data_IF_860440771613
#
_entry.id   IF_860440771613
#
_cell.length_a   1.000
_cell.length_b   1.000
_cell.length_c   1.000
_cell.angle_alpha   90.00
_cell.angle_beta   90.00
_cell.angle_gamma   90.00
#
_symmetry.space_group_name_H-M   'P 1'
#
loop_
_entity.id
_entity.type
_entity.pdbx_description
1 polymer ?
#
# COMPACT_ATOMS: atom_id res chain seq x y z
N UNK A 1 18.34 -21.60 -9.78
CA UNK A 1 20.01 -20.87 -10.19
C UNK A 1 20.24 -19.80 -9.14
N UNK A 2 20.99 -19.26 -8.06
CA UNK A 2 20.92 -18.44 -7.49
C UNK A 2 21.32 -17.15 -8.63
N UNK A 3 20.66 -15.87 -8.71
CA UNK A 3 21.55 -15.02 -9.62
C UNK A 3 22.64 -14.55 -8.93
N UNK A 4 23.64 -13.65 -9.83
CA UNK A 4 24.47 -13.24 -9.75
C UNK A 4 24.77 -11.68 -9.80
N UNK A 5 25.53 -10.89 -9.09
CA UNK A 5 25.53 -9.30 -9.47
C UNK A 5 25.50 -9.29 -10.82
N UNK A 6 26.12 -9.99 -11.78
CA UNK A 6 26.24 -9.72 -13.44
C UNK A 6 24.82 -10.10 -13.73
N UNK A 7 24.39 -10.89 -13.37
CA UNK A 7 22.52 -11.34 -13.48
C UNK A 7 21.84 -10.36 -13.78
N UNK A 8 21.85 -9.87 -12.83
CA UNK A 8 21.00 -8.41 -12.69
C UNK A 8 21.29 -7.47 -13.11
N UNK A 9 22.46 -7.28 -13.38
CA UNK A 9 23.34 -5.95 -13.88
C UNK A 9 22.63 -5.68 -15.21
N UNK A 10 22.51 -7.25 -15.79
CA UNK A 10 22.40 -7.57 -17.28
C UNK A 10 20.89 -7.49 -17.78
N UNK A 11 20.16 -7.43 -16.95
CA UNK A 11 18.80 -7.17 -16.42
C UNK A 11 18.47 -5.62 -16.28
N UNK A 12 19.38 -5.38 -15.79
CA UNK A 12 18.86 -3.26 -15.52
C UNK A 12 18.91 -2.62 -17.08
N UNK A 13 20.42 -3.19 -17.47
CA UNK A 13 20.62 -2.36 -19.03
C UNK A 13 20.14 -3.10 -19.76
N UNK A 14 19.54 -4.40 -20.49
CA UNK A 14 18.42 -4.74 -20.86
C UNK A 14 16.91 -3.55 -21.19
N UNK A 15 16.53 -3.47 -19.59
CA UNK A 15 15.81 -3.01 -19.78
C UNK A 15 15.93 -1.11 -19.94
N UNK A 16 17.03 -0.59 -19.53
CA UNK A 16 17.13 0.64 -19.88
C UNK A 16 17.60 0.55 -21.17
N UNK A 17 18.27 -0.45 -21.99
CA UNK A 17 18.30 -0.24 -23.05
C UNK A 17 16.85 0.23 -24.33
N UNK A 18 15.88 -0.87 -23.84
CA UNK A 18 14.72 -0.74 -24.25
C UNK A 18 14.09 -0.26 -23.82
N UNK A 19 14.20 1.10 -22.58
CA UNK A 19 13.16 1.97 -22.46
C UNK A 19 13.85 3.20 -22.98
N UNK A 20 15.13 2.91 -23.68
CA UNK A 20 15.87 4.28 -24.28
C UNK A 20 14.69 4.20 -26.14
N UNK A 21 14.65 2.68 -26.25
CA UNK A 21 13.55 3.40 -27.72
C UNK A 21 12.41 3.87 -27.92
N UNK A 22 11.58 4.62 -26.97
CA UNK A 22 10.72 5.20 -26.42
C UNK A 22 9.21 4.51 -26.82
N UNK A 23 9.57 3.33 -26.90
CA UNK A 23 8.50 2.36 -26.95
C UNK A 23 7.40 2.33 -26.15
N UNK A 24 7.68 2.52 -24.94
CA UNK A 24 6.95 2.76 -23.76
C UNK A 24 6.11 4.06 -23.57
N UNK A 25 6.47 4.93 -24.44
CA UNK A 25 6.12 6.34 -24.45
C UNK A 25 4.71 6.38 -24.53
N UNK A 26 3.87 5.75 -26.01
CA UNK A 26 2.71 5.83 -26.53
C UNK A 26 1.55 5.46 -25.77
N UNK A 27 1.15 6.44 -25.12
CA UNK A 27 -0.51 5.96 -24.43
C UNK A 27 -1.00 4.84 -24.70
N UNK A 28 -1.56 4.75 -26.26
CA UNK A 28 -2.01 3.87 -26.67
C UNK A 28 -1.59 2.44 -26.65
N UNK A 29 -0.19 2.29 -26.42
CA UNK A 29 0.68 1.29 -26.66
C UNK A 29 0.96 0.90 -24.88
N UNK A 30 0.67 1.31 -24.03
CA UNK A 30 0.47 1.17 -22.55
C UNK A 30 -0.93 0.73 -22.31
N UNK A 31 -2.37 1.66 -22.94
CA UNK A 31 -3.89 1.18 -22.40
C UNK A 31 -3.65 -0.65 -23.04
N UNK A 32 -3.11 -0.93 -25.07
CA UNK A 32 -2.95 -2.34 -25.06
C UNK A 32 -2.00 -3.50 -23.94
N UNK A 33 -0.90 -2.82 -23.46
CA UNK A 33 -0.37 -3.54 -21.96
C UNK A 33 -1.12 -3.87 -20.83
N UNK A 34 -1.66 -3.02 -20.58
CA UNK A 34 -2.43 -3.22 -19.61
C UNK A 34 -4.23 -4.01 -19.84
N UNK A 35 -4.15 -3.99 -21.17
CA UNK A 35 -5.31 -4.93 -21.27
C UNK A 35 -4.73 -6.29 -21.11
N UNK A 36 -3.81 -6.56 -21.94
CA UNK A 36 -3.19 -7.90 -21.65
C UNK A 36 -2.89 -8.33 -20.71
N UNK A 37 -2.21 -7.33 -19.84
CA UNK A 37 -2.27 -7.84 -18.23
C UNK A 37 -3.22 -8.10 -17.91
N UNK A 38 -4.67 -7.29 -17.84
CA UNK A 38 -5.62 -7.97 -17.42
C UNK A 38 -6.17 -9.24 -17.37
N UNK A 39 -6.26 -9.14 -19.48
CA UNK A 39 -6.72 -10.16 -19.92
C UNK A 39 -5.92 -11.73 -19.30
N UNK A 40 -4.87 -11.95 -19.31
CA UNK A 40 -3.79 -12.66 -18.36
C UNK A 40 -4.24 -12.88 -17.57
N UNK A 41 -4.02 -11.99 -16.36
CA UNK A 41 -4.86 -12.41 -14.68
C UNK A 41 -5.94 -13.11 -15.07
N UNK A 42 -7.40 -12.86 -15.79
CA UNK A 42 -8.15 -13.52 -15.74
C UNK A 42 -8.04 -15.11 -15.92
N UNK A 43 -7.21 -15.10 -17.28
CA UNK A 43 -6.84 -16.70 -17.93
C UNK A 43 -6.10 -17.35 -17.07
N UNK A 44 -5.39 -17.01 -16.02
CA UNK A 44 -4.60 -17.56 -14.70
C UNK A 44 -4.97 -17.53 -13.69
N UNK A 45 -6.58 -17.38 -13.49
CA UNK A 45 -6.96 -17.09 -12.35
C UNK A 45 -6.69 -18.49 -11.53
N UNK A 46 -7.33 -19.53 -12.18
CA UNK A 46 -7.25 -21.11 -11.29
C UNK A 46 -5.70 -21.38 -10.71
N UNK A 47 -4.96 -20.84 -11.50
CA UNK A 47 -3.72 -20.99 -11.09
C UNK A 47 -3.21 -20.10 -9.86
N UNK A 48 -3.20 -19.20 -10.09
CA UNK A 48 -3.44 -17.91 -8.62
C UNK A 48 -4.36 -18.56 -7.78
N UNK A 49 -4.64 -18.71 -7.37
CA UNK A 49 -6.23 -19.50 -6.51
C UNK A 49 -5.71 -20.55 -5.66
N UNK A 50 -5.02 -22.20 -6.54
CA UNK A 50 -4.10 -23.14 -6.40
C UNK A 50 -2.84 -22.42 -5.73
N UNK A 51 -2.19 -21.21 -6.50
CA UNK A 51 -1.00 -21.12 -5.11
C UNK A 51 -1.50 -20.44 -4.22
N UNK A 52 -2.25 -19.57 -4.27
CA UNK A 52 -2.76 -18.49 -2.81
C UNK A 52 -3.37 -19.80 -1.32
N UNK A 53 -3.84 -21.08 -1.85
CA UNK A 53 -4.27 -22.16 -1.27
C UNK A 53 -2.83 -22.74 -0.72
N UNK A 54 -1.88 -22.73 -1.89
CA UNK A 54 -0.50 -24.02 -1.39
C UNK A 54 0.43 -23.06 -0.24
N UNK A 55 0.14 -21.77 -0.53
CA UNK A 55 1.22 -20.92 0.36
C UNK A 55 0.85 -20.20 1.65
N UNK A 56 -1.12 -20.17 1.44
CA UNK A 56 -1.49 -19.30 2.71
C UNK A 56 -2.81 -20.17 2.91
N UNK A 57 -3.02 -21.04 2.41
CA UNK A 57 -4.22 -21.53 2.98
C UNK A 57 -5.42 -21.26 2.41
N UNK A 58 -5.70 -19.86 1.60
CA UNK A 58 -6.65 -19.30 1.38
C UNK A 58 -7.73 -19.98 0.43
N UNK A 59 -9.35 -20.19 1.07
CA UNK A 59 -9.87 -20.82 -0.37
C UNK A 59 -10.25 -19.99 -1.56
N UNK A 60 -10.53 -20.38 -2.01
CA UNK A 60 -10.90 -19.77 -4.14
C UNK A 60 -11.84 -18.50 -3.70
N UNK A 61 -12.66 -18.66 -2.96
CA UNK A 61 -13.62 -17.45 -2.64
C UNK A 61 -12.73 -15.96 -2.07
N UNK A 62 -11.91 -16.28 -1.23
CA UNK A 62 -11.15 -15.35 -0.23
C UNK A 62 -9.96 -14.68 -1.30
N UNK A 63 -8.94 -16.13 -2.34
CA UNK A 63 -8.09 -15.57 -3.14
C UNK A 63 -8.81 -14.61 -4.34
N UNK A 64 -10.13 -14.63 -4.73
CA UNK A 64 -10.46 -13.92 -5.57
C UNK A 64 -11.08 -12.79 -5.06
N UNK A 65 -11.59 -12.61 -4.12
CA UNK A 65 -12.07 -11.53 -2.99
C UNK A 65 -10.53 -10.52 -2.68
N UNK A 66 -9.87 -10.97 -2.44
CA UNK A 66 -8.45 -10.32 -1.65
C UNK A 66 -7.17 -10.13 -2.57
N UNK A 67 -7.30 -10.89 -3.99
CA UNK A 67 -5.94 -10.96 -4.89
C UNK A 67 -6.82 -10.52 -6.06
N UNK A 68 -7.33 -11.54 -6.93
CA UNK A 68 -7.40 -11.84 -8.28
C UNK A 68 -8.31 -10.43 -8.66
N UNK A 69 -9.35 -10.72 -8.06
CA UNK A 69 -10.55 -9.48 -8.43
C UNK A 69 -10.11 -7.81 -8.50
N UNK A 70 -9.60 -7.79 -7.17
CA UNK A 70 -9.18 -6.17 -7.13
C UNK A 70 -8.64 -5.68 -7.92
N UNK A 71 -7.35 -6.89 -8.52
CA UNK A 71 -6.29 -6.28 -9.93
C UNK A 71 -7.10 -6.27 -11.15
N UNK A 72 -8.42 -6.74 -11.34
CA UNK A 72 -8.70 -6.40 -12.47
C UNK A 72 -9.93 -5.02 -12.65
N UNK A 73 -10.09 -4.84 -11.07
CA UNK A 73 -10.76 -3.53 -10.79
C UNK A 73 -9.80 -2.29 -11.68
N UNK A 74 -8.85 -2.64 -10.68
CA UNK A 74 -7.83 -1.51 -10.42
C UNK A 74 -6.96 -1.32 -12.02
N UNK A 75 -6.73 -2.37 -12.41
CA UNK A 75 -6.85 -2.29 -14.57
C UNK A 75 -7.69 -1.48 -14.93
N UNK A 76 -8.61 -2.16 -14.78
CA UNK A 76 -9.79 -1.46 -15.79
C UNK A 76 -9.98 0.07 -15.11
N UNK A 77 -9.86 0.60 -14.13
CA UNK A 77 -9.60 2.33 -14.33
C UNK A 77 -8.21 2.64 -14.47
N UNK A 78 -7.45 2.09 -14.63
CA UNK A 78 -5.99 2.30 -15.54
C UNK A 78 -6.47 2.25 -16.85
N UNK A 79 -7.19 1.63 -17.19
CA UNK A 79 -7.44 1.60 -18.74
C UNK A 79 -8.37 2.68 -19.26
N UNK A 80 -9.36 2.77 -18.11
CA UNK A 80 -10.31 4.15 -18.72
C UNK A 80 -9.82 5.38 -18.33
N UNK A 81 -9.26 5.57 -17.49
CA UNK A 81 -8.48 6.99 -17.21
C UNK A 81 -7.11 7.34 -17.72
N UNK A 82 -6.30 6.38 -18.01
CA UNK A 82 -5.24 6.81 -18.46
C UNK A 82 -5.04 7.94 -19.54
N UNK A 83 -5.56 7.82 -20.59
CA UNK A 83 -5.77 9.13 -21.14
C UNK A 83 -5.97 10.46 -20.99
N UNK A 84 -6.80 10.53 -20.18
CA UNK A 84 -7.01 11.86 -19.54
C UNK A 84 -5.76 12.22 -18.61
N UNK A 85 -5.24 11.01 -17.63
CA UNK A 85 -4.50 11.19 -16.70
C UNK A 85 -2.99 11.78 -17.49
N UNK A 86 -2.67 10.63 -18.60
CA UNK A 86 -1.64 11.08 -19.14
C UNK A 86 -1.78 12.41 -20.28
N UNK A 87 -2.51 13.30 -20.16
CA UNK A 87 -2.79 14.79 -21.10
C UNK A 87 -1.77 15.79 -20.20
N UNK A 88 -1.52 16.60 -21.18
CA UNK A 88 -0.42 17.23 -20.41
C UNK A 88 -0.94 18.51 -19.50
N UNK A 89 -1.06 18.82 -18.82
CA UNK A 89 -2.00 20.10 -17.79
C UNK A 89 -1.40 21.18 -18.31
N UNK A 90 -2.04 22.43 -18.97
CA UNK A 90 -2.36 23.57 -19.21
C UNK A 90 -2.40 24.32 -18.34
N UNK A 91 -1.34 25.55 -18.09
CA UNK A 91 -1.37 26.36 -17.43
C UNK A 91 -0.94 27.93 -17.81
N UNK A 92 -1.62 28.91 -17.62
CA UNK A 92 -2.12 30.49 -17.35
C UNK A 92 -0.14 30.82 -16.68
N UNK A 93 0.90 31.10 -17.80
CA UNK A 93 2.07 31.24 -17.26
C UNK A 93 2.22 32.57 -16.29
N UNK A 94 1.22 33.18 -16.10
CA UNK A 94 0.87 34.13 -15.44
C UNK A 94 1.81 35.47 -16.21
N UNK A 95 1.59 37.00 -15.65
CA UNK A 95 1.91 38.24 -16.17
C UNK A 95 3.63 38.12 -16.67
N UNK A 96 4.04 37.95 -15.23
CA UNK A 96 5.53 37.91 -15.15
C UNK A 96 6.41 37.24 -16.15
N UNK A 97 5.63 36.39 -17.15
CA UNK A 97 6.57 35.40 -18.12
C UNK A 97 5.87 35.63 -19.16
N UNK A 98 4.72 37.04 -18.99
CA UNK A 98 4.60 37.85 -20.48
C UNK A 98 5.63 37.84 -22.18
N UNK A 99 5.85 37.95 -22.68
CA UNK A 99 4.86 37.03 -24.03
C UNK A 99 4.64 35.56 -23.95
N UNK A 100 5.48 35.09 -22.95
CA UNK A 100 5.17 33.55 -23.02
C UNK A 100 3.97 32.92 -21.89
N UNK A 101 2.59 32.49 -22.44
CA UNK A 101 1.77 32.87 -21.87
C UNK A 101 0.99 31.17 -21.74
N UNK A 102 1.93 30.44 -22.54
CA UNK A 102 1.42 29.27 -22.26
C UNK A 102 2.43 28.00 -21.73
N UNK A 103 2.02 27.30 -20.28
CA UNK A 103 3.06 26.27 -19.65
C UNK A 103 2.27 24.58 -19.84
N UNK A 104 2.73 23.89 -19.99
CA UNK A 104 2.62 22.49 -20.14
C UNK A 104 3.20 21.86 -18.87
N UNK A 105 2.25 21.29 -18.14
CA UNK A 105 3.14 19.99 -17.59
C UNK A 105 3.10 18.37 -17.93
N UNK A 106 4.45 17.94 -18.39
CA UNK A 106 4.26 16.32 -18.86
C UNK A 106 3.93 15.42 -17.53
N UNK A 107 3.75 13.80 -17.33
CA UNK A 107 4.03 13.36 -17.26
C UNK A 107 4.85 12.55 -17.36
N UNK A 108 5.94 12.57 -16.89
CA UNK A 108 7.24 11.65 -17.90
C UNK A 108 7.34 10.78 -16.91
N UNK A 109 7.41 9.47 -17.95
CA UNK A 109 7.80 8.42 -17.15
C UNK A 109 9.35 8.38 -16.30
N UNK A 110 9.57 7.48 -14.95
CA UNK A 110 11.19 7.59 -14.95
C UNK A 110 11.99 6.67 -15.71
N UNK A 111 11.56 5.29 -15.66
CA UNK A 111 12.41 4.92 -16.51
C UNK A 111 12.52 3.27 -15.97
N UNK A 112 13.41 2.84 -15.63
CA UNK A 112 13.49 1.35 -15.54
C UNK A 112 12.97 1.16 -13.95
N UNK A 113 12.35 0.64 -13.00
CA UNK A 113 11.33 0.61 -11.70
C UNK A 113 11.49 -0.80 -11.34
N UNK A 114 12.16 -0.83 -9.64
CA UNK A 114 12.05 -2.15 -9.24
C UNK A 114 10.57 -2.41 -8.40
N UNK A 115 9.75 -3.24 -8.15
CA UNK A 115 8.81 -3.32 -7.37
C UNK A 115 9.07 -4.72 -6.41
N UNK A 116 9.62 -4.64 -5.63
CA UNK A 116 9.42 -5.17 -4.40
C UNK A 116 8.77 -5.60 -3.57
N UNK A 117 7.79 -6.88 -3.79
CA UNK A 117 6.51 -7.41 -3.43
C UNK A 117 6.53 -8.25 -2.25
N UNK A 118 5.52 -8.18 -1.30
CA UNK A 118 5.40 -9.03 -0.09
C UNK A 118 4.59 -10.29 -0.44
N UNK A 119 4.86 -11.01 0.75
CA UNK A 119 4.18 -12.50 0.60
C UNK A 119 2.54 -12.53 1.04
N UNK A 120 2.11 -11.80 1.63
CA UNK A 120 0.41 -11.85 2.20
C UNK A 120 -0.74 -11.67 1.34
N UNK A 121 -0.15 -10.61 0.19
CA UNK A 121 -1.39 -10.58 -0.84
C UNK A 121 -0.04 -10.48 -2.23
N UNK A 122 0.02 -11.97 -2.28
CA UNK A 122 1.59 -11.82 -3.22
C UNK A 122 1.11 -11.59 -4.80
N UNK A 123 -0.26 -11.43 -5.04
CA UNK A 123 -1.11 -11.63 -6.48
C UNK A 123 -0.75 -9.75 -6.59
N UNK A 124 -1.97 -9.38 -5.64
CA UNK A 124 -2.42 -7.99 -5.84
C UNK A 124 -1.51 -7.25 -6.10
N UNK A 125 -0.47 -7.10 -4.77
CA UNK A 125 0.80 -6.28 -4.49
C UNK A 125 1.93 -6.47 -5.47
N UNK A 126 1.65 -7.65 -6.04
CA UNK A 126 2.90 -7.48 -7.14
C UNK A 126 2.17 -6.83 -8.59
N UNK A 127 1.13 -7.27 -9.25
CA UNK A 127 0.60 -6.76 -10.50
C UNK A 127 -0.60 -5.64 -10.18
N UNK A 128 -0.67 -4.62 -9.41
CA UNK A 128 -1.56 -4.10 -9.15
C UNK A 128 0.16 -2.65 -9.23
N UNK A 129 1.20 -2.71 -8.72
CA UNK A 129 1.90 -2.02 -8.59
C UNK A 129 2.27 -1.77 -9.74
N UNK A 130 3.03 -3.41 -10.53
CA UNK A 130 3.60 -3.48 -11.93
C UNK A 130 2.47 -2.56 -13.12
N UNK A 131 1.07 -2.92 -13.25
CA UNK A 131 -0.10 -1.72 -13.80
C UNK A 131 0.30 -0.44 -13.39
N UNK A 132 0.71 -0.20 -12.41
CA UNK A 132 0.42 1.31 -12.40
C UNK A 132 1.83 1.91 -12.59
N UNK A 133 3.06 1.13 -12.43
CA UNK A 133 4.47 1.60 -13.21
C UNK A 133 4.31 1.14 -15.15
N UNK A 134 3.68 0.43 -15.31
CA UNK A 134 3.10 0.30 -16.89
C UNK A 134 2.17 1.36 -17.48
N UNK A 135 1.24 1.99 -16.68
CA UNK A 135 0.42 3.65 -16.82
C UNK A 135 1.24 4.21 -17.01
N UNK A 136 2.25 4.27 -16.04
CA UNK A 136 3.36 5.48 -15.90
C UNK A 136 4.12 5.39 -17.47
N UNK A 137 4.43 4.50 -17.66
CA UNK A 137 5.53 4.21 -19.29
C UNK A 137 6.76 3.29 -18.83
N UNK A 138 7.15 3.00 -17.91
CA UNK A 138 8.39 2.24 -16.95
C UNK A 138 8.31 1.02 -17.26
N UNK A 139 9.51 0.30 -17.25
CA UNK A 139 9.69 -1.15 -17.70
C UNK A 139 9.97 -1.25 -16.09
N UNK A 140 9.80 -2.72 -15.92
CA UNK A 140 9.49 -2.99 -14.57
C UNK A 140 10.61 -4.74 -14.47
N UNK A 141 11.58 -4.45 -13.46
CA UNK A 141 11.87 -5.52 -12.64
C UNK A 141 11.11 -5.64 -11.37
N UNK A 142 10.75 -6.69 -11.31
CA UNK A 142 9.78 -7.93 -10.16
C UNK A 142 10.87 -8.68 -9.37
N UNK A 143 10.82 -8.13 -7.98
CA UNK A 143 11.50 -8.74 -7.03
C UNK A 143 10.58 -9.12 -5.95
N UNK A 144 9.86 -10.40 -6.19
CA UNK A 144 8.71 -11.19 -5.42
C UNK A 144 9.27 -11.64 -4.09
N UNK A 145 8.11 -12.28 -3.30
CA UNK A 145 9.06 -12.86 -2.28
C UNK A 145 9.37 -14.25 -2.51
N UNK A 146 10.17 -14.78 -1.32
CA UNK A 146 10.62 -15.83 -1.52
C UNK A 146 9.51 -16.71 -0.36
N UNK A 147 8.88 -16.04 0.66
CA UNK A 147 7.84 -16.64 1.54
C UNK A 147 6.63 -17.51 0.76
N UNK A 148 6.06 -16.33 -0.49
CA UNK A 148 5.21 -17.47 -1.08
C UNK A 148 5.90 -17.99 -2.73
N UNK A 149 6.04 -18.69 -1.99
CA UNK A 149 7.07 -19.92 -2.81
C UNK A 149 6.12 -20.02 -4.26
N UNK A 150 5.27 -20.97 -3.77
CA UNK A 150 3.61 -21.36 -5.20
C UNK A 150 3.32 -20.01 -6.14
N UNK A 151 2.97 -19.07 -5.17
CA UNK A 151 2.87 -17.16 -6.03
C UNK A 151 3.66 -17.24 -6.53
N UNK A 152 5.15 -17.15 -6.30
CA UNK A 152 6.07 -16.87 -6.99
C UNK A 152 7.00 -17.17 -8.14
N UNK A 153 6.49 -18.75 -8.12
CA UNK A 153 6.77 -19.98 -9.33
C UNK A 153 5.54 -19.40 -10.42
N UNK A 154 3.98 -19.40 -9.71
CA UNK A 154 3.10 -18.74 -10.98
C UNK A 154 3.56 -17.53 -11.38
N UNK A 155 3.80 -16.83 -10.86
CA UNK A 155 3.77 -15.34 -11.07
C UNK A 155 5.15 -15.21 -12.15
N UNK A 156 6.10 -16.07 -11.88
CA UNK A 156 7.24 -15.81 -12.80
C UNK A 156 6.78 -16.37 -14.41
N UNK A 157 5.90 -17.63 -14.26
CA UNK A 157 5.72 -18.46 -15.40
C UNK A 157 4.84 -17.13 -16.25
N UNK A 158 3.46 -16.29 -15.35
CA UNK A 158 2.99 -15.48 -15.91
C UNK A 158 3.90 -14.65 -16.69
N UNK A 159 4.98 -13.71 -15.69
CA UNK A 159 5.49 -12.42 -16.32
C UNK A 159 6.08 -13.04 -17.59
N UNK A 160 6.91 -14.07 -17.78
CA UNK A 160 7.65 -14.61 -19.14
C UNK A 160 6.55 -14.92 -19.93
N UNK A 161 5.26 -15.47 -20.14
CA UNK A 161 4.71 -15.43 -20.97
C UNK A 161 3.91 -14.43 -21.44
N UNK A 162 3.50 -13.39 -20.63
CA UNK A 162 3.01 -12.22 -20.94
C UNK A 162 3.73 -10.73 -21.45
N UNK A 163 4.97 -11.23 -20.83
CA UNK A 163 5.70 -9.75 -21.53
C UNK A 163 7.41 -10.30 -21.78
N UNK A 164 7.60 -9.89 -22.67
CA UNK A 164 9.19 -9.84 -23.24
C UNK A 164 10.01 -9.17 -21.94
N UNK A 165 11.03 -9.95 -21.11
CA UNK A 165 12.22 -9.93 -20.41
C UNK A 165 12.66 -8.56 -20.66
N UNK A 166 12.88 -7.67 -21.80
CA UNK A 166 13.31 -6.36 -21.31
C UNK A 166 12.72 -5.26 -21.14
N UNK A 167 11.15 -5.49 -20.92
CA UNK A 167 9.97 -5.09 -20.74
C UNK A 167 9.84 -5.16 -19.24
N UNK A 168 8.98 -6.38 -19.08
CA UNK A 168 8.76 -6.82 -17.43
C UNK A 168 9.07 -8.43 -17.18
N UNK A 169 10.08 -8.30 -16.23
CA UNK A 169 10.94 -9.35 -15.68
C UNK A 169 10.53 -9.79 -13.84
N UNK A 170 10.76 -10.57 -13.51
CA UNK A 170 10.79 -11.08 -12.38
C UNK A 170 11.72 -12.11 -11.63
N UNK A 171 12.72 -11.57 -11.05
CA UNK A 171 13.42 -11.92 -10.33
C UNK A 171 13.22 -12.44 -8.83
N UNK A 172 13.24 -13.87 -8.61
CA UNK A 172 13.48 -14.80 -7.57
C UNK A 172 14.18 -14.86 -6.35
N UNK A 173 13.93 -15.34 -5.64
CA UNK A 173 15.33 -15.65 -4.30
C UNK A 173 15.02 -15.17 -2.94
N UNK A 174 15.96 -15.03 -2.26
CA UNK A 174 15.71 -14.68 -0.53
C UNK A 174 16.60 -13.52 -0.77
N UNK A 175 16.68 -12.88 0.50
CA UNK A 175 17.02 -11.77 1.11
C UNK A 175 18.59 -11.26 0.01
N UNK A 176 19.52 -12.05 -0.01
CA UNK A 176 20.72 -12.04 -1.18
C UNK A 176 20.17 -12.43 -2.38
N UNK A 177 19.43 -12.06 -3.03
CA UNK A 177 18.85 -11.64 -4.17
C UNK A 177 18.49 -10.37 -4.14
N UNK A 178 17.34 -10.07 -2.88
CA UNK A 178 16.90 -8.91 -2.99
C UNK A 178 18.19 -7.40 -2.63
N UNK A 179 19.11 -7.80 -1.78
CA UNK A 179 20.21 -7.43 -2.21
C UNK A 179 20.43 -6.78 -3.30
N UNK A 180 21.27 -7.73 -4.31
CA UNK A 180 21.68 -8.00 -5.43
C UNK A 180 20.91 -6.91 -5.97
N UNK A 181 19.40 -6.80 -5.92
CA UNK A 181 18.51 -6.01 -6.88
C UNK A 181 19.12 -4.56 -6.01
N UNK A 182 18.84 -4.84 -5.03
CA UNK A 182 18.83 -2.79 -4.21
C UNK A 182 20.13 -2.56 -4.70
N UNK A 183 21.51 -3.10 -4.93
CA UNK A 183 22.76 -2.77 -5.05
C UNK A 183 22.69 -2.04 -6.79
N UNK A 184 21.78 -2.02 -7.61
CA UNK A 184 21.86 -1.98 -8.76
C UNK A 184 20.90 -0.25 -8.70
N UNK A 185 21.39 0.20 -9.71
CA UNK A 185 20.81 1.55 -10.26
C UNK A 185 19.62 1.91 -11.05
N UNK A 186 18.60 2.01 -9.96
CA UNK A 186 17.02 2.14 -10.60
C UNK A 186 16.35 3.77 -10.62
N UNK A 187 15.95 3.68 -11.50
CA UNK A 187 15.07 5.47 -11.96
C UNK A 187 13.86 5.62 -10.71
N UNK A 188 13.44 4.04 -10.40
CA UNK A 188 12.15 4.51 -9.01
C UNK A 188 12.07 3.25 -7.97
N UNK A 189 11.89 3.48 -7.47
CA UNK A 189 11.73 1.86 -6.37
C UNK A 189 10.41 1.74 -5.64
N UNK A 190 9.47 0.81 -5.40
CA UNK A 190 8.42 0.79 -5.51
C UNK A 190 8.57 -0.71 -4.06
N UNK A 191 8.65 -0.40 -2.86
CA UNK A 191 8.59 -1.10 -1.66
C UNK A 191 7.13 -1.60 -1.12
N UNK A 192 6.51 -3.30 -0.61
CA UNK A 192 5.77 -3.18 0.44
C UNK A 192 6.63 -4.18 1.28
N UNK A 193 6.20 -3.84 2.57
CA UNK A 193 7.02 -4.99 3.33
C UNK A 193 6.93 -4.61 4.76
N UNK A 194 7.82 -4.56 5.99
CA UNK A 194 8.45 -3.91 7.06
C UNK A 194 8.64 -3.10 7.11
N UNK A 195 8.70 -2.26 8.39
CA UNK A 195 9.42 -0.76 8.54
C UNK A 195 10.74 -1.11 8.50
N UNK A 196 11.60 -2.35 9.04
CA UNK A 196 12.96 -2.22 9.14
C UNK A 196 13.59 -2.79 7.56
N UNK A 197 13.18 -3.00 6.89
CA UNK A 197 13.23 -3.92 5.48
C UNK A 197 12.86 -2.22 4.42
N UNK A 198 12.02 -1.37 5.10
CA UNK A 198 12.04 0.10 4.27
C UNK A 198 12.86 0.90 4.65
N UNK A 199 13.66 1.10 5.53
CA UNK A 199 14.53 1.61 6.28
C UNK A 199 16.26 1.26 5.39
N UNK A 200 16.26 0.07 5.38
CA UNK A 200 17.08 -0.36 4.08
C UNK A 200 17.60 -0.40 2.68
N UNK A 201 16.34 -0.26 2.91
CA UNK A 201 15.94 0.35 1.02
C UNK A 201 15.96 2.11 0.66
N UNK A 202 15.83 2.30 2.06
CA UNK A 202 16.06 3.71 1.51
C UNK A 202 17.44 3.93 1.74
N UNK A 203 18.46 3.03 2.42
CA UNK A 203 19.44 3.43 2.68
C UNK A 203 20.25 2.69 1.40
N UNK A 204 19.90 1.70 0.56
CA UNK A 204 20.52 1.07 -0.82
C UNK A 204 19.70 2.65 -1.92
N UNK A 205 19.00 3.21 -1.59
CA UNK A 205 18.34 4.28 -2.94
C UNK A 205 19.40 5.45 -2.62
N UNK A 206 19.99 5.40 -1.76
CA UNK A 206 20.56 7.06 -1.43
C UNK A 206 21.49 7.32 -1.87
N UNK A 207 22.05 6.44 -2.16
CA UNK A 207 23.33 6.80 -3.14
C UNK A 207 23.20 7.23 -4.56
N UNK A 208 21.93 6.66 -5.35
CA UNK A 208 21.48 6.93 -6.49
C UNK A 208 20.39 8.10 -6.94
N UNK A 209 20.21 8.48 -5.67
CA UNK A 209 18.90 9.53 -5.29
C UNK A 209 17.82 8.59 -6.15
N UNK A 210 17.70 7.54 -5.44
CA UNK A 210 16.28 7.23 -6.56
C UNK A 210 15.39 7.31 -5.92
N UNK A 211 14.41 7.92 -6.16
CA UNK A 211 13.09 8.16 -5.42
C UNK A 211 12.62 6.71 -4.96
N UNK A 212 12.06 6.53 -3.95
CA UNK A 212 11.54 5.32 -3.40
C UNK A 212 10.00 5.71 -2.93
N UNK A 213 8.74 4.76 -3.15
CA UNK A 213 7.60 4.86 -2.28
C UNK A 213 7.34 3.35 -1.76
N UNK A 214 6.62 3.66 -0.10
CA UNK A 214 6.98 3.10 0.62
C UNK A 214 5.51 2.28 1.01
N UNK A 215 5.04 1.20 1.00
CA UNK A 215 4.25 0.66 1.76
C UNK A 215 4.11 0.13 2.92
N UNK A 216 4.44 0.38 4.07
CA UNK A 216 4.84 -0.69 5.42
C UNK A 216 3.47 -0.10 6.06
N UNK A 217 3.62 -1.59 6.96
CA UNK A 217 2.30 -1.83 8.50
C UNK A 217 2.27 -0.62 9.53
N UNK A 218 3.50 -0.26 9.54
CA UNK A 218 3.67 0.99 10.36
C UNK A 218 4.11 -0.05 11.60
N UNK A 219 4.62 0.87 12.41
CA UNK A 219 5.68 0.03 13.89
C UNK A 219 4.45 -0.53 15.09
N UNK A 220 3.52 0.26 15.33
CA UNK A 220 2.17 0.05 16.28
C UNK A 220 0.76 -0.48 15.78
N UNK A 221 1.07 -1.17 14.55
CA UNK A 221 -0.21 -1.08 14.14
C UNK A 221 -1.78 -0.75 13.78
N UNK A 222 -2.55 -0.89 13.61
CA UNK A 222 -3.59 -0.78 13.47
C UNK A 222 -4.67 -0.29 14.83
N UNK A 223 -5.06 0.92 15.31
CA UNK A 223 -6.22 1.07 15.63
C UNK A 223 -7.29 1.36 15.62
N UNK A 224 -8.76 0.24 16.44
CA UNK A 224 -10.10 0.33 16.18
C UNK A 224 -10.73 1.08 17.31
N UNK A 225 -11.24 1.66 17.59
CA UNK A 225 -11.96 2.26 18.71
C UNK A 225 -13.65 2.45 18.27
N UNK A 226 -14.07 1.75 19.47
CA UNK A 226 -15.22 1.34 19.22
C UNK A 226 -16.45 2.28 20.50
N UNK A 227 -16.65 3.08 20.24
CA UNK A 227 -17.56 3.98 21.41
C UNK A 227 -19.06 3.24 21.88
N UNK A 228 -19.00 3.77 23.35
CA UNK A 228 -20.41 3.46 23.74
C UNK A 228 -21.69 3.57 22.66
N UNK A 229 -22.08 4.37 21.98
CA UNK A 229 -23.03 4.36 20.90
C UNK A 229 -22.78 3.38 19.66
N UNK A 230 -21.81 3.11 19.62
CA UNK A 230 -21.98 1.99 18.47
C UNK A 230 -22.79 0.90 18.01
N UNK A 231 -23.22 0.42 17.14
CA UNK A 231 -23.90 -0.88 16.95
C UNK A 231 -22.66 -1.73 17.01
N UNK A 232 -23.16 -2.70 18.00
CA UNK A 232 -22.20 -3.90 18.86
C UNK A 232 -22.07 -4.77 17.50
N UNK A 233 -23.27 -4.77 17.23
CA UNK A 233 -23.39 -5.94 16.34
C UNK A 233 -22.53 -6.25 15.20
N UNK A 234 -23.04 -5.26 14.17
CA UNK A 234 -22.25 -4.41 13.09
C UNK A 234 -20.41 -4.26 13.39
N UNK A 235 -20.06 -3.86 14.40
CA UNK A 235 -19.20 -3.58 14.83
C UNK A 235 -18.34 -5.06 15.09
N UNK A 236 -18.61 -6.02 15.59
CA UNK A 236 -18.09 -6.98 15.85
C UNK A 236 -18.29 -8.12 14.76
N UNK A 237 -19.07 -8.17 13.68
CA UNK A 237 -18.82 -8.49 12.62
C UNK A 237 -18.07 -8.33 11.37
N UNK A 238 -17.73 -7.24 11.43
CA UNK A 238 -16.61 -6.17 10.61
C UNK A 238 -15.60 -6.86 11.30
N UNK A 239 -15.38 -6.38 12.69
CA UNK A 239 -14.00 -6.51 13.13
C UNK A 239 -13.38 -8.07 12.79
N UNK A 240 -14.23 -9.03 13.20
CA UNK A 240 -14.33 -10.36 13.15
C UNK A 240 -13.93 -10.91 11.75
N UNK A 241 -14.59 -10.65 10.66
CA UNK A 241 -14.59 -10.76 9.36
C UNK A 241 -12.93 -10.47 8.75
N UNK A 242 -12.16 -9.32 9.04
CA UNK A 242 -11.30 -8.51 8.78
C UNK A 242 -10.05 -9.35 9.51
N UNK A 243 -10.26 -9.91 11.09
CA UNK A 243 -9.26 -10.72 12.02
C UNK A 243 -9.71 -12.23 11.26
N UNK A 244 -10.42 -12.69 10.51
CA UNK A 244 -10.09 -13.88 10.09
C UNK A 244 -9.40 -13.76 8.81
N UNK A 245 -9.80 -12.86 7.79
CA UNK A 245 -9.54 -12.71 6.63
C UNK A 245 -7.80 -12.79 6.44
N UNK A 246 -7.17 -14.21 5.52
CA UNK A 246 -5.85 -14.01 5.67
C UNK A 246 -5.09 -14.33 6.95
N UNK A 247 -5.78 -14.94 7.87
CA UNK A 247 -5.50 -15.30 9.04
C UNK A 247 -4.76 -13.92 9.92
N UNK A 248 -5.31 -12.90 9.34
CA UNK A 248 -4.51 -11.70 9.83
C UNK A 248 -3.28 -10.88 9.79
N UNK A 249 -3.01 -11.86 8.58
CA UNK A 249 -2.11 -11.03 7.95
C UNK A 249 -2.05 -10.45 6.66
N UNK A 250 -2.80 -9.07 7.34
CA UNK A 250 -2.96 -7.78 6.35
C UNK A 250 -1.94 -6.65 7.24
N UNK A 251 -1.71 -5.29 6.27
CA UNK A 251 -1.20 -4.46 6.29
C UNK A 251 -2.14 -3.66 7.51
N UNK A 252 -3.29 -3.50 6.77
CA UNK A 252 -4.43 -2.35 7.10
C UNK A 252 -5.45 -3.13 8.59
N UNK A 253 -5.15 -4.00 8.40
CA UNK A 253 -5.73 -5.10 9.87
C UNK A 253 -5.98 -4.58 10.90
N UNK A 254 -6.88 -4.72 11.55
CA UNK A 254 -7.61 -4.30 13.03
C UNK A 254 -5.98 -5.20 14.06
N UNK A 255 -5.19 -4.31 14.46
CA UNK A 255 -3.91 -4.93 15.51
C UNK A 255 -4.76 -4.58 16.55
N UNK A 256 -5.57 -4.10 17.28
CA UNK A 256 -5.66 -4.15 18.60
C UNK A 256 -7.11 -3.17 18.41
N UNK A 257 -8.16 -3.40 19.28
CA UNK A 257 -9.18 -2.50 19.68
C UNK A 257 -9.67 -1.60 20.82
N UNK A 258 -9.44 -0.70 20.87
CA UNK A 258 -10.15 0.33 22.30
C UNK A 258 -11.45 0.27 22.46
N UNK A 259 -12.34 -0.60 23.29
CA UNK A 259 -13.41 -0.35 23.70
C UNK A 259 -14.33 0.01 24.44
N UNK A 260 -15.58 1.36 24.71
CA UNK A 260 -16.02 1.82 25.30
C UNK A 260 -16.34 1.03 27.03
N UNK A 261 -16.01 1.16 28.69
CA UNK A 261 -16.14 -0.33 29.30
C UNK A 261 -17.58 -0.30 29.16
N UNK A 262 -18.77 0.38 28.96
CA UNK A 262 -20.13 0.45 29.33
C UNK A 262 -20.45 -0.66 28.20
N UNK A 263 -19.87 -0.83 27.07
CA UNK A 263 -20.21 -2.23 26.29
C UNK A 263 -18.91 -3.29 26.10
N UNK A 264 -18.66 -3.69 26.54
CA UNK A 264 -17.11 -4.34 26.51
C UNK A 264 -17.57 -5.97 26.53
N UNK A 265 -18.29 -5.97 27.85
CA UNK A 265 -18.95 -6.80 27.94
C UNK A 265 -19.92 -8.00 26.51
N UNK A 266 -20.75 -6.45 26.39
CA UNK A 266 -21.60 -7.00 25.43
C UNK A 266 -20.97 -7.12 23.70
N UNK A 267 -20.17 -6.35 23.81
CA UNK A 267 -18.92 -6.02 22.38
C UNK A 267 -18.09 -7.84 22.79
N UNK A 268 -17.38 -7.89 23.59
CA UNK A 268 -17.01 -9.10 23.61
C UNK A 268 -17.57 -10.33 23.41
N UNK A 269 -18.68 -10.59 24.02
CA UNK A 269 -19.60 -11.75 23.61
C UNK A 269 -20.38 -11.74 21.59
N UNK A 270 -20.27 -10.68 21.29
CA UNK A 270 -20.73 -10.70 20.08
C UNK A 270 -19.52 -10.87 19.17
N UNK A 271 -18.21 -10.29 19.55
CA UNK A 271 -17.42 -10.60 18.67
C UNK A 271 -16.97 -12.11 18.91
N UNK A 272 -16.77 -13.21 19.71
CA UNK A 272 -16.49 -14.03 20.29
C UNK A 272 -17.71 -14.91 19.56
N UNK A 273 -18.80 -14.60 19.24
CA UNK A 273 -19.93 -15.00 18.66
C UNK A 273 -19.98 -15.10 17.04
N UNK A 274 -19.31 -14.07 16.63
CA UNK A 274 -19.24 -13.35 14.93
C UNK A 274 -17.73 -14.64 14.91
N UNK A 275 -16.66 -14.82 15.36
CA UNK A 275 -16.01 -15.44 14.92
C UNK A 275 -16.70 -17.33 15.17
N UNK A 276 -17.55 -17.74 15.73
CA UNK A 276 -17.69 -19.02 15.64
C UNK A 276 -19.05 -18.77 14.19
N UNK A 277 -19.61 -17.97 14.40
CA UNK A 277 -20.61 -18.06 12.85
C UNK A 277 -19.96 -18.15 11.65
N UNK A 278 -18.31 -17.32 11.82
CA UNK A 278 -17.23 -17.00 10.58
C UNK A 278 -16.80 -17.88 10.14
N UNK A 279 -15.84 -18.61 11.43
CA UNK A 279 -14.71 -19.42 11.30
C UNK A 279 -15.31 -21.42 11.96
N UNK A 280 -16.65 -21.22 12.20
CA UNK A 280 -17.18 -22.35 13.38
C UNK A 280 -16.37 -22.33 14.42
N UNK A 281 -17.00 -23.38 14.89
CA UNK A 281 -16.37 -23.85 16.89
C UNK A 281 -14.90 -24.41 16.16
N UNK A 282 -14.76 -25.32 15.50
CA UNK A 282 -13.23 -25.72 15.15
C UNK A 282 -12.12 -25.19 14.10
N UNK A 283 -12.05 -23.65 13.85
CA UNK A 283 -11.54 -23.22 13.19
C UNK A 283 -9.99 -23.69 12.46
N UNK A 284 -9.36 -24.45 13.29
CA UNK A 284 -8.32 -25.26 13.33
C UNK A 284 -8.52 -26.35 11.90
N UNK A 285 -9.66 -26.93 11.85
CA UNK A 285 -10.22 -27.58 11.15
C UNK A 285 -10.89 -27.35 10.30
N UNK A 286 -11.19 -25.87 9.99
CA UNK A 286 -12.01 -25.63 8.73
C UNK A 286 -10.64 -25.69 7.54
N UNK A 287 -11.02 -26.01 6.77
CA UNK A 287 -10.42 -25.66 5.11
C UNK A 287 -10.50 -24.85 4.65
N UNK A 288 -11.54 -23.59 5.02
CA UNK A 288 -11.46 -22.15 4.26
C UNK A 288 -10.79 -20.80 5.02
N UNK A 289 -10.30 -21.58 6.29
CA UNK A 289 -9.55 -20.40 6.94
C UNK A 289 -8.37 -20.85 6.66
N UNK A 290 -7.72 -19.44 6.41
CA UNK A 290 -5.98 -19.38 6.75
C UNK A 290 -5.31 -20.00 7.03
N UNK A 291 -3.84 -20.22 7.03
CA UNK A 291 -2.76 -19.95 7.60
C UNK A 291 -1.66 -19.43 7.70
N UNK A 292 -0.85 -19.27 8.63
CA UNK A 292 0.20 -18.85 8.83
C UNK A 292 1.16 -18.90 7.78
N UNK A 293 2.28 -17.79 7.26
CA UNK A 293 2.96 -18.00 5.76
C UNK A 293 3.85 -19.00 6.07
N UNK A 294 4.52 -19.20 7.51
CA UNK A 294 5.89 -20.23 7.96
C UNK A 294 5.66 -20.34 9.11
N UNK A 295 6.84 -21.49 9.65
CA UNK A 295 6.56 -22.14 11.11
C UNK A 295 7.07 -20.96 12.09
N UNK A 296 7.85 -19.96 11.40
CA UNK A 296 8.60 -19.18 12.42
C UNK A 296 7.72 -17.76 12.46
N UNK A 297 6.53 -17.40 11.84
CA UNK A 297 5.43 -16.57 12.44
C UNK A 297 4.24 -17.56 12.72
N UNK A 298 3.99 -18.56 12.92
CA UNK A 298 3.40 -19.46 13.76
C UNK A 298 3.90 -19.61 15.27
N UNK A 299 4.84 -19.71 15.44
CA UNK A 299 6.16 -19.69 16.54
C UNK A 299 6.00 -18.09 17.40
N UNK A 300 6.18 -17.16 16.38
CA UNK A 300 5.89 -15.77 17.35
C UNK A 300 4.57 -15.70 17.51
N UNK A 301 3.49 -16.01 16.93
CA UNK A 301 2.33 -15.63 17.28
C UNK A 301 1.84 -16.52 18.66
N UNK A 302 2.35 -18.22 18.64
CA UNK A 302 2.05 -19.13 19.63
C UNK A 302 2.47 -18.69 20.96
N UNK A 303 4.30 -17.86 20.85
CA UNK A 303 4.86 -17.38 22.22
C UNK A 303 4.24 -16.30 22.24
N UNK A 304 3.73 -15.28 21.55
CA UNK A 304 3.03 -14.47 22.15
C UNK A 304 1.57 -14.56 22.96
N UNK A 305 0.55 -15.20 22.26
CA UNK A 305 -0.24 -16.16 23.02
C UNK A 305 0.15 -16.60 24.21
N UNK A 306 1.27 -17.34 24.33
CA UNK A 306 1.53 -17.81 25.60
C UNK A 306 1.46 -16.78 26.48
N UNK A 307 2.44 -15.87 26.18
CA UNK A 307 3.06 -14.66 27.72
C UNK A 307 1.28 -14.36 28.00
N UNK A 308 0.28 -13.79 26.70
CA UNK A 308 -1.44 -13.42 28.07
C UNK A 308 -1.96 -14.27 27.87
N UNK A 309 -1.75 -16.26 27.90
CA UNK A 309 -2.57 -17.09 28.33
C UNK A 309 -3.98 -16.76 29.69
N UNK A 310 -3.41 -16.19 30.40
CA UNK A 310 -4.22 -16.23 31.52
C UNK A 310 -5.59 -14.69 31.22
N UNK A 311 -5.32 -14.22 30.23
CA UNK A 311 -5.94 -13.02 29.88
C UNK A 311 -6.95 -13.60 28.15
N UNK A 312 -6.81 -14.82 28.21
CA UNK A 312 -7.10 -15.48 26.67
C UNK A 312 -9.16 -15.52 27.20
N UNK A 313 -9.95 -14.75 26.51
CA UNK A 313 -11.19 -14.83 26.83
C UNK A 313 -12.16 -16.04 25.66
N UNK A 314 -11.20 -15.72 24.56
CA UNK A 314 -11.49 -16.66 23.45
C UNK A 314 -10.58 -17.25 22.47
N UNK A 315 -10.31 -18.32 22.14
CA UNK A 315 -9.49 -18.88 21.12
C UNK A 315 -8.20 -19.45 21.87
N UNK A 316 -7.37 -19.02 21.65
CA UNK A 316 -5.95 -19.33 22.26
C UNK A 316 -4.97 -20.71 21.83
N UNK A 317 -5.75 -21.56 20.27
CA UNK A 317 -5.21 -22.75 20.53
C UNK A 317 -5.08 -22.85 18.71
N UNK A 318 -3.60 -23.66 18.68
CA UNK A 318 -3.18 -23.38 17.46
C UNK A 318 -2.20 -24.51 17.18
N UNK A 319 -2.42 -25.24 15.56
CA UNK A 319 -1.78 -26.64 15.24
C UNK A 319 -0.53 -25.96 14.57
N UNK A 320 0.64 -26.32 15.07
CA UNK A 320 1.74 -26.11 14.54
C UNK A 320 1.72 -26.70 13.07
N UNK A 321 1.56 -27.87 12.79
CA UNK A 321 1.15 -29.15 11.91
C UNK A 321 0.99 -28.15 10.44
N UNK A 322 -0.15 -27.73 11.02
CA UNK A 322 -1.02 -27.21 9.71
C UNK A 322 -0.92 -25.15 9.47
N UNK A 323 -0.07 -24.92 10.65
CA UNK A 323 0.52 -23.60 10.74
C UNK A 323 -0.90 -22.47 10.99
N UNK A 324 -1.89 -23.12 11.44
CA UNK A 324 -3.30 -22.67 11.74
C UNK A 324 -3.04 -22.59 13.64
N UNK A 325 -3.49 -20.95 13.61
CA UNK A 325 -3.62 -20.37 14.74
C UNK A 325 -5.35 -20.19 15.04
N UNK A 326 -6.17 -20.26 15.95
CA UNK A 326 -7.33 -19.85 15.78
C UNK A 326 -7.14 -18.58 16.17
N UNK A 327 -8.49 -17.50 16.11
CA UNK A 327 -8.68 -16.28 16.13
C UNK A 327 -8.75 -15.85 17.69
N UNK A 328 -8.30 -15.09 18.13
CA UNK A 328 -7.80 -14.94 19.81
C UNK A 328 -7.60 -13.77 20.46
N UNK A 329 -8.87 -13.79 21.16
CA UNK A 329 -9.35 -12.87 22.01
C UNK A 329 -8.20 -12.17 23.60
N UNK A 330 -7.67 -11.50 23.55
CA UNK A 330 -6.71 -10.88 24.73
C UNK A 330 -7.64 -9.85 25.59
N UNK A 331 -7.87 -10.02 26.66
CA UNK A 331 -8.66 -9.19 27.30
C UNK A 331 -8.76 -9.29 28.77
N UNK A 332 -7.96 -8.09 29.59
CA UNK A 332 -8.01 -6.98 28.99
C UNK A 332 -6.99 -6.81 29.15
N UNK A 333 -6.13 -5.96 28.20
CA UNK A 333 -4.66 -5.22 27.86
C UNK A 333 -4.85 -3.73 28.11
N UNK A 334 -3.54 -3.05 28.56
CA UNK A 334 -3.63 -1.78 28.77
C UNK A 334 -3.07 -1.08 27.52
N UNK A 335 -2.91 -0.23 27.34
CA UNK A 335 -2.87 0.82 26.18
C UNK A 335 -1.25 0.81 26.30
N UNK A 336 -0.24 0.99 27.66
CA UNK A 336 0.86 0.82 27.57
C UNK A 336 1.77 -0.45 27.26
N UNK A 337 1.15 -1.67 27.19
CA UNK A 337 1.77 -3.01 27.38
C UNK A 337 2.50 -3.52 25.93
N UNK A 338 3.47 -4.17 25.62
CA UNK A 338 4.38 -4.55 24.72
C UNK A 338 3.52 -4.76 23.33
N UNK A 339 2.14 -5.88 23.76
CA UNK A 339 1.40 -6.52 22.86
C UNK A 339 1.16 -5.45 21.42
N UNK A 340 0.59 -3.83 22.35
CA UNK A 340 -0.36 -3.32 21.44
C UNK A 340 0.48 -1.80 21.27
N UNK A 341 1.74 -2.16 20.96
CA UNK A 341 3.12 -1.30 20.62
C UNK A 341 3.92 -1.74 19.33
N UNK A 342 3.38 -3.16 18.58
CA UNK A 342 4.09 -3.78 17.35
C UNK A 342 2.48 -4.11 16.69
N UNK A 343 3.49 -4.31 15.60
CA UNK A 343 2.31 -4.69 14.68
C UNK A 343 2.47 -6.26 14.53
N UNK A 344 1.47 -6.90 14.82
CA UNK A 344 1.18 -8.30 15.20
C UNK A 344 1.43 -9.39 13.92
N UNK A 345 0.55 -9.03 12.88
CA UNK A 345 0.27 -9.64 11.91
C UNK A 345 0.25 -11.35 11.68
N UNK A 346 -0.75 -11.59 12.57
CA UNK A 346 -1.73 -12.42 13.33
C UNK A 346 -3.11 -12.38 13.99
N UNK A 347 -3.60 -13.73 14.01
CA UNK A 347 -5.39 -13.52 14.22
C UNK A 347 -4.96 -13.47 16.15
N UNK A 348 -4.24 -12.52 16.54
CA UNK A 348 -4.51 -12.22 17.88
C UNK A 348 -5.32 -11.40 18.02
N UNK A 349 -5.55 -10.72 18.40
CA UNK A 349 -6.65 -9.28 19.12
C UNK A 349 -6.55 -8.87 20.34
N UNK A 350 -5.82 -7.86 21.03
CA UNK A 350 -6.14 -7.72 21.96
C UNK A 350 -7.05 -6.54 22.13
N UNK A 351 -7.86 -6.50 23.27
CA UNK A 351 -8.78 -5.30 23.39
C UNK A 351 -8.58 -4.67 24.94
N UNK A 352 -8.43 -3.55 24.49
CA UNK A 352 -8.23 -2.28 25.56
C UNK A 352 -9.26 -1.91 26.07
N UNK A 353 -9.59 -1.56 27.39
CA UNK A 353 -10.86 -0.85 27.67
C UNK A 353 -10.79 0.82 28.13
N UNK A 354 -11.77 1.37 27.53
CA UNK A 354 -11.64 3.12 28.13
C UNK A 354 -13.04 3.55 28.94
N UNK A 355 -13.31 4.25 29.50
CA UNK A 355 -14.44 5.10 29.86
C UNK A 355 -14.74 6.10 28.68
N UNK A 356 -15.94 5.88 27.95
CA UNK A 356 -16.20 6.68 27.17
C UNK A 356 -16.08 8.34 27.20
N UNK A 357 -16.25 9.05 28.36
CA UNK A 357 -15.82 10.13 29.00
C UNK A 357 -14.56 10.57 28.37
N UNK A 358 -13.30 9.71 28.66
CA UNK A 358 -12.29 9.38 28.39
C UNK A 358 -12.14 9.57 26.55
N UNK A 359 -12.67 9.22 25.67
CA UNK A 359 -12.22 9.05 24.64
C UNK A 359 -11.27 9.58 23.79
N UNK A 360 -11.08 11.13 24.01
CA UNK A 360 -10.46 11.82 23.75
C UNK A 360 -8.61 11.99 24.10
N UNK A 361 -8.43 11.33 25.45
CA UNK A 361 -7.39 11.06 26.07
C UNK A 361 -7.16 9.67 25.10
N UNK A 362 -7.70 8.91 24.76
CA UNK A 362 -7.32 7.42 24.35
C UNK A 362 -6.63 8.19 22.78
N UNK A 363 -7.81 9.12 22.18
CA UNK A 363 -7.00 9.50 20.73
C UNK A 363 -5.84 10.38 20.32
N UNK A 364 -5.72 10.97 21.97
CA UNK A 364 -4.19 11.91 22.03
C UNK A 364 -3.37 10.51 22.50
N UNK A 365 -3.69 9.60 22.94
CA UNK A 365 -2.42 8.70 23.10
C UNK A 365 -2.16 7.51 21.92
N UNK A 366 -2.91 7.59 20.87
CA UNK A 366 -2.73 7.10 19.76
C UNK A 366 -2.29 7.98 18.98
N UNK A 367 -2.69 9.34 18.97
CA UNK A 367 -1.33 10.14 18.42
C UNK A 367 -0.27 10.69 18.90
N UNK A 368 -0.04 10.16 19.85
CA UNK A 368 1.60 10.25 20.33
C UNK A 368 2.65 9.13 19.74
N UNK A 369 1.21 8.40 19.57
CA UNK A 369 2.49 7.51 18.84
C UNK A 369 2.86 7.50 17.21
N UNK A 370 3.85 6.15 16.81
CA UNK A 370 4.19 6.41 14.98
C UNK A 370 2.93 6.33 14.46
N UNK A 371 2.41 6.61 13.24
CA UNK A 371 1.70 7.00 12.29
C UNK A 371 1.34 5.51 12.14
N UNK A 372 0.10 4.85 11.97
CA UNK A 372 -0.64 3.75 11.49
C UNK A 372 -0.85 3.50 9.93
N UNK A 373 -0.85 2.67 9.58
CA UNK A 373 -0.90 2.74 8.02
C UNK A 373 -2.42 3.10 8.04
N UNK A 374 -3.32 2.27 9.11
CA UNK A 374 -5.17 2.51 9.26
C UNK A 374 -5.61 3.20 10.31
N UNK A 375 -6.67 3.65 10.55
CA UNK A 375 -7.08 3.80 11.46
C UNK A 375 -9.13 3.25 11.58
N UNK A 376 -9.75 2.97 12.43
CA UNK A 376 -11.19 2.75 12.63
C UNK A 376 -11.98 3.23 13.51
N UNK A 377 -12.99 3.92 13.48
CA UNK A 377 -13.35 4.25 14.43
C UNK A 377 -15.27 3.51 14.18
N UNK A 378 -15.98 3.59 15.67
CA UNK A 378 -16.98 2.97 15.45
C UNK A 378 -17.98 4.03 16.28
N UNK A 379 -19.03 4.47 15.82
CA UNK A 379 -19.94 5.47 16.77
C UNK A 379 -20.64 5.90 15.66
N UNK A 380 -22.07 6.10 16.58
CA UNK A 380 -23.10 6.90 15.64
C UNK A 380 -22.94 8.35 15.50
N UNK A 381 -21.89 8.87 16.65
CA UNK A 381 -21.78 10.30 16.48
C UNK A 381 -20.71 10.88 15.32
N UNK A 382 -21.51 11.30 14.04
CA UNK A 382 -20.50 10.83 12.93
C UNK A 382 -19.90 11.94 13.12
N UNK A 383 -20.21 13.56 14.10
CA UNK A 383 -19.44 14.89 13.74
C UNK A 383 -17.83 14.52 14.46
N UNK A 384 -18.05 13.71 16.01
CA UNK A 384 -16.88 13.30 16.39
C UNK A 384 -16.23 12.49 15.88
N UNK A 385 -16.78 11.61 15.25
CA UNK A 385 -15.93 10.53 14.06
C UNK A 385 -15.06 11.37 13.22
N UNK A 386 -15.79 12.02 12.40
CA UNK A 386 -15.33 12.98 11.32
C UNK A 386 -14.16 14.25 11.75
N UNK A 387 -14.66 14.52 12.93
CA UNK A 387 -13.50 15.49 13.60
C UNK A 387 -11.62 14.85 14.20
N UNK A 388 -12.11 13.60 14.82
CA UNK A 388 -11.21 12.53 15.26
C UNK A 388 -10.28 12.32 14.09
N UNK A 389 -11.17 11.75 12.92
CA UNK A 389 -10.23 11.53 11.70
C UNK A 389 -9.66 12.77 10.68
N UNK A 390 -9.65 13.86 11.60
CA UNK A 390 -9.18 15.11 10.55
C UNK A 390 -8.03 15.57 11.26
N UNK A 391 -7.91 15.25 12.79
CA UNK A 391 -6.77 15.27 13.50
C UNK A 391 -6.29 14.43 13.85
N UNK A 392 -6.36 13.38 13.67
CA UNK A 392 -5.01 12.46 13.61
C UNK A 392 -4.28 12.32 12.31
N UNK A 393 -2.84 11.62 12.23
CA UNK A 393 -2.02 11.20 11.22
C UNK A 393 -2.04 9.42 11.04
N UNK A 394 -2.43 9.33 9.78
CA UNK A 394 -2.78 8.14 9.95
C UNK A 394 -2.57 7.80 8.02
N UNK A 395 -2.47 6.44 7.30
CA UNK A 395 -2.78 6.51 6.05
C UNK A 395 -4.37 6.39 5.44
N UNK A 396 -4.58 5.78 5.87
CA UNK A 396 -6.23 6.04 5.62
C UNK A 396 -7.27 5.03 6.53
N UNK A 397 -8.22 5.20 6.27
CA UNK A 397 -9.36 4.79 7.31
C UNK A 397 -10.52 4.41 7.61
N UNK A 398 -11.50 4.08 8.14
CA UNK A 398 -13.09 3.93 8.04
C UNK A 398 -13.46 4.50 9.20
N UNK A 399 -14.73 5.03 9.09
CA UNK A 399 -15.93 4.91 10.11
C UNK A 399 -16.83 3.96 9.85
N UNK A 400 -17.23 3.33 11.36
CA UNK A 400 -18.46 1.92 11.05
C UNK A 400 -17.95 0.90 9.87
N UNK A 401 -16.62 0.99 9.63
CA UNK A 401 -16.25 0.03 8.59
C UNK A 401 -14.64 -0.79 8.62
N UNK A 402 -14.30 -1.42 8.27
CA UNK A 402 -12.75 -1.95 8.45
C UNK A 402 -12.36 -2.14 7.13
N UNK A 403 -11.18 -2.09 6.55
CA UNK A 403 -10.30 -2.17 5.54
C UNK A 403 -10.69 -1.73 4.34
N UNK A 404 -12.09 -1.90 4.00
CA UNK A 404 -12.46 -1.54 2.56
C UNK A 404 -12.25 -0.16 2.28
N UNK A 405 -11.50 1.08 2.62
CA UNK A 405 -10.88 1.99 2.21
C UNK A 405 -10.32 2.08 1.37
N UNK A 406 -9.67 0.48 1.17
CA UNK A 406 -8.61 0.28 0.14
C UNK A 406 -9.15 0.18 -0.86
N UNK A 407 -10.75 -0.50 -1.14
CA UNK A 407 -11.31 -0.64 -2.84
C UNK A 407 -11.90 0.47 -3.23
N UNK A 408 -11.68 1.30 -2.77
CA UNK A 408 -12.37 2.80 -3.36
C UNK A 408 -11.59 3.20 -4.69
N UNK A 409 -12.46 3.50 -5.66
CA UNK A 409 -11.93 3.83 -6.67
C UNK A 409 -11.33 5.17 -6.64
N UNK A 410 -10.42 5.46 -7.61
CA UNK A 410 -9.75 7.10 -7.39
C UNK A 410 -9.52 7.58 -6.30
N UNK A 411 -8.87 7.12 -4.91
CA UNK A 411 -8.57 7.78 -4.12
C UNK A 411 -6.69 7.35 -3.99
N UNK A 412 -6.25 7.98 -2.93
CA UNK A 412 -5.28 7.31 -2.54
C UNK A 412 -5.09 6.44 -1.32
N UNK A 413 -4.59 5.63 -1.64
CA UNK A 413 -3.82 4.57 -0.80
C UNK A 413 -2.30 4.56 -0.26
N UNK A 414 -1.73 4.70 0.60
CA UNK A 414 -0.64 5.32 1.51
C UNK A 414 -0.57 5.32 2.69
N UNK A 415 1.04 4.90 3.01
CA UNK A 415 1.00 5.12 4.75
C UNK A 415 1.51 6.74 4.69
N UNK A 416 2.38 6.77 6.16
CA UNK A 416 3.06 8.20 6.41
C UNK A 416 4.00 7.79 7.63
N UNK A 417 5.15 8.36 7.12
CA UNK A 417 6.10 8.00 8.66
C UNK A 417 6.42 6.79 8.29
N UNK A 418 6.47 6.26 9.50
CA UNK A 418 6.69 4.50 9.66
C UNK A 418 5.73 3.44 8.85
N UNK A 419 4.59 4.35 8.74
CA UNK A 419 3.51 3.85 7.15
C UNK A 419 4.13 3.44 6.56
N UNK A 420 4.86 4.46 5.79
CA UNK A 420 5.32 5.05 4.31
C UNK A 420 5.37 6.27 4.17
N UNK A 421 5.20 6.01 2.60
CA UNK A 421 5.87 7.56 2.12
C UNK A 421 5.18 6.79 0.12
N UNK A 422 4.77 8.33 -0.32
CA UNK A 422 3.94 8.12 -1.34
C UNK A 422 2.69 7.61 -1.36
N UNK A 423 1.79 7.28 -2.27
CA UNK A 423 0.77 6.53 -2.48
C UNK A 423 0.07 5.79 -3.98
N UNK A 424 -0.74 5.03 -3.89
CA UNK A 424 -1.22 4.12 -5.28
C UNK A 424 -2.51 3.87 -5.49
N UNK A 425 -2.85 3.30 -6.50
CA UNK A 425 -4.13 3.18 -6.93
C UNK A 425 -4.50 3.85 -7.87
N UNK A 426 -5.41 3.72 -8.95
CA UNK A 426 -5.69 4.49 -9.81
C UNK A 426 -4.77 5.33 -10.59
N UNK A 427 -5.33 6.70 -10.79
CA UNK A 427 -4.39 7.83 -10.78
C UNK A 427 -3.41 8.20 -9.93
N UNK A 428 -3.54 8.11 -8.68
CA UNK A 428 -2.51 7.94 -7.84
C UNK A 428 -1.08 7.53 -8.34
N UNK A 429 -1.81 5.94 -8.65
CA UNK A 429 -0.59 4.97 -8.87
C UNK A 429 0.27 5.79 -10.25
N UNK A 430 -0.42 5.47 -11.31
CA UNK A 430 0.40 6.64 -12.54
C UNK A 430 1.12 7.93 -12.27
N UNK A 431 0.06 8.93 -11.41
CA UNK A 431 1.26 9.72 -10.63
C UNK A 431 2.37 9.24 -9.91
N UNK A 432 2.08 7.92 -8.76
CA UNK A 432 3.44 7.74 -8.31
C UNK A 432 4.57 7.09 -9.16
N UNK A 433 4.12 6.65 -10.47
CA UNK A 433 5.44 6.40 -11.52
C UNK A 433 5.76 7.17 -12.88
N UNK A 434 5.17 8.59 -12.36
CA UNK A 434 5.66 9.33 -13.30
C UNK A 434 5.86 11.01 -12.56
N UNK A 435 6.69 11.27 -13.24
CA UNK A 435 7.81 12.79 -12.97
C UNK A 435 7.16 14.02 -13.78
N UNK A 436 6.29 15.01 -12.98
CA UNK A 436 5.70 16.10 -13.50
C UNK A 436 6.89 17.32 -14.40
N UNK A 437 6.88 17.42 -15.35
CA UNK A 437 7.91 18.10 -16.32
C UNK A 437 7.34 19.42 -16.26
N UNK A 438 7.58 20.92 -16.15
CA UNK A 438 7.18 22.09 -16.43
C UNK A 438 8.01 22.45 -17.96
N UNK A 439 7.20 22.87 -18.65
CA UNK A 439 7.84 23.25 -20.25
C UNK A 439 6.89 24.63 -20.32
N UNK A 440 7.67 25.97 -20.49
CA UNK A 440 7.11 26.91 -20.35
C UNK A 440 7.20 27.23 -22.52
N UNK A 441 6.86 27.63 -23.31
CA UNK A 441 6.98 27.94 -24.46
C UNK A 441 7.18 29.43 -25.03
N UNK A 442 8.46 30.10 -25.14
CA UNK A 442 8.49 31.56 -25.14
C UNK A 442 8.37 32.09 -26.70
N UNK A 443 8.00 33.11 -26.91
CA UNK A 443 7.97 33.36 -28.15
C UNK A 443 8.84 34.39 -28.75
N UNK A 444 9.45 33.94 -29.94
CA UNK A 444 10.70 34.18 -30.48
C UNK A 444 10.57 35.59 -31.01
N UNK A 445 9.75 36.28 -31.69
CA UNK A 445 9.81 37.73 -32.26
C UNK A 445 9.58 38.58 -31.50
N UNK A 446 9.05 38.68 -29.96
CA UNK A 446 9.15 39.56 -28.80
C UNK A 446 8.80 39.41 -28.26
N UNK A 447 9.99 40.21 -27.46
CA UNK A 447 10.60 39.84 -25.87
C UNK A 447 10.32 41.56 -25.30
N UNK A 448 10.14 41.14 -23.99
CA UNK A 448 9.84 42.66 -23.25
C UNK A 448 11.27 42.82 -22.26
N UNK A 449 11.84 43.77 -22.82
CA UNK A 449 13.09 44.32 -22.07
C UNK A 449 13.36 44.42 -20.52
N UNK A 450 11.71 44.44 -19.89
CA UNK A 450 10.96 44.65 -18.34
C UNK A 450 12.50 43.45 -17.61
N UNK A 451 12.79 42.67 -18.44
CA UNK A 451 13.56 42.02 -17.24
C UNK A 451 15.09 41.65 -17.87
N UNK A 452 15.20 42.43 -18.31
CA UNK A 452 16.61 42.28 -19.18
C UNK A 452 17.78 43.95 -18.43
N UNK A 453 18.91 43.45 -18.36
CA UNK A 453 19.85 44.67 -17.65
C UNK A 453 19.66 46.44 -18.79
N UNK A 454 19.88 47.25 -18.62
CA UNK A 454 20.53 47.72 -17.10
C UNK A 454 19.44 47.73 -16.43
N UNK A 455 19.35 47.73 -14.76
CA UNK A 455 18.20 48.02 -13.61
C UNK A 455 18.45 48.79 -13.13
N UNK A 456 19.57 49.95 -13.25
CA UNK A 456 19.96 51.01 -12.79
C UNK A 456 19.27 52.16 -13.32
N UNK A 457 19.23 53.91 -12.80
CA UNK A 457 19.37 54.67 -13.04
C UNK A 457 17.50 55.01 -13.43
N UNK A 458 17.34 55.89 -14.08
CA UNK A 458 15.63 56.25 -13.85
C UNK A 458 15.14 54.48 -14.90
N UNK A 459 15.66 54.09 -15.47
CA UNK A 459 15.05 52.63 -16.31
C UNK A 459 15.01 51.79 -15.50
N UNK A 460 15.38 51.71 -14.70
CA UNK A 460 15.70 50.70 -13.31
C UNK A 460 14.16 50.65 -12.60
N UNK A 461 14.11 51.99 -11.91
CA UNK A 461 12.74 52.88 -11.28
C UNK A 461 11.43 52.49 -12.01
N UNK A 462 11.35 52.66 -13.26
CA UNK A 462 10.43 52.46 -14.50
C UNK A 462 10.25 50.86 -14.13
N UNK A 463 10.76 50.22 -14.62
CA UNK A 463 11.32 48.60 -14.64
C UNK A 463 10.17 48.04 -13.23
N UNK A 464 11.21 48.49 -12.01
CA UNK A 464 10.40 47.97 -10.62
C UNK A 464 8.97 48.57 -10.50
N UNK A 465 8.81 49.62 -10.52
CA UNK A 465 7.40 50.12 -10.55
C UNK A 465 6.26 49.09 -11.61
N UNK A 466 6.80 48.88 -12.55
CA UNK A 466 6.06 48.02 -13.82
C UNK A 466 5.69 46.56 -13.16
N UNK A 467 6.97 46.18 -12.67
CA UNK A 467 7.06 44.74 -12.26
C UNK A 467 6.01 44.41 -10.52
N UNK A 468 6.11 45.58 -10.25
CA UNK A 468 5.29 45.78 -8.83
C UNK A 468 3.90 45.79 -8.97
N UNK A 469 3.10 46.12 -10.45
CA UNK A 469 1.69 45.71 -10.91
C UNK A 469 1.61 44.39 -11.17
N UNK A 470 2.43 43.56 -11.18
CA UNK A 470 2.37 42.65 -12.03
C UNK A 470 2.05 41.27 -10.51
N UNK A 471 2.65 41.89 -9.07
CA UNK A 471 2.38 41.10 -7.92
C UNK A 471 0.98 41.48 -7.43
N UNK A 472 0.58 42.03 -7.74
CA UNK A 472 -1.52 42.53 -7.36
C UNK A 472 -2.23 41.85 -8.46
#
# INVERSE_FOLDING_TARGET
MSYTEKDIKEIVETQRAYFRTGATLDVKWRIERLKQLRDAVLAYEEDFEQALADDLGRSKVEAFLCDVGPIVVEINEMIRGLRRWARPECHFSGLMCFPSIVTKVFKMPYGVTLVISPFNFPILLTLGVVAASISGGNTVVIKASAKSSHCTAVLKRFVAEVFPPEYVTLVDGGHDVADLCLDQRWDKIFYTGSPAVGKHVLAKAAPNLTPVALELGGETGNWCVVRKDADIRDAARKIAFFKLCNAGQICININQVAVAEEIAPAFLEALQSEFRRQAGDNPLGNEEYPHLITEAAYDKCAALADEYRERIVYGGKGDRASLRYAPTVIYPVDMDEPIVRSELFCPLLPVTVFKDSDVDMVMETIASREHPLAMYLFTSNSRWAWKSMRTQQYGGGCINEVCIHLMVKGVPFGGTGHSGMGAYHGEWGFREFTHPCTVLKGRTRFNLSLREHPYSGRAGRMKLRLLRLFER
#
